data_IF_802597486614
#
_entry.id   IF_802597486614
#
_cell.length_a   1.000
_cell.length_b   1.000
_cell.length_c   1.000
_cell.angle_alpha   90.00
_cell.angle_beta   90.00
_cell.angle_gamma   90.00
#
_symmetry.space_group_name_H-M   'P 1'
#
loop_
_entity.id
_entity.type
_entity.pdbx_description
1 polymer ?
#
# COMPACT_ATOMS: atom_id res chain seq x y z
N UNK A 1 -42.29 -23.43 51.85
CA UNK A 1 -42.71 -24.23 50.69
C UNK A 1 -42.02 -23.57 49.51
N UNK A 2 -41.07 -23.55 48.68
CA UNK A 2 -40.24 -23.24 47.64
C UNK A 2 -41.42 -23.27 46.19
N UNK A 3 -41.83 -21.86 46.08
CA UNK A 3 -42.82 -22.01 44.56
C UNK A 3 -42.29 -22.17 43.70
N UNK A 4 -43.28 -23.63 42.93
CA UNK A 4 -42.53 -24.24 41.91
C UNK A 4 -43.38 -22.72 40.88
N UNK A 5 -42.78 -22.84 39.66
CA UNK A 5 -44.05 -22.00 38.87
C UNK A 5 -44.35 -23.25 37.52
N UNK A 6 -45.39 -23.02 37.02
CA UNK A 6 -46.33 -23.91 36.15
C UNK A 6 -45.66 -23.68 35.04
N UNK A 7 -46.14 -25.68 34.27
CA UNK A 7 -45.04 -25.83 33.01
C UNK A 7 -45.43 -24.61 31.51
N UNK A 8 -46.62 -24.22 32.26
CA UNK A 8 -47.29 -22.60 31.14
C UNK A 8 -46.32 -21.66 30.98
N UNK A 9 -45.82 -21.00 32.10
CA UNK A 9 -45.23 -20.03 32.64
C UNK A 9 -43.99 -20.20 32.45
N UNK A 10 -43.25 -21.31 32.66
CA UNK A 10 -41.63 -21.42 32.49
C UNK A 10 -41.82 -21.68 30.58
N UNK A 11 -42.69 -22.14 29.96
CA UNK A 11 -42.37 -22.12 28.35
C UNK A 11 -42.78 -20.71 27.69
N UNK A 12 -43.97 -19.84 28.58
CA UNK A 12 -43.50 -18.59 28.06
C UNK A 12 -42.64 -17.24 28.09
N UNK A 13 -41.77 -17.63 29.41
CA UNK A 13 -40.58 -16.85 30.20
C UNK A 13 -39.98 -17.90 29.08
N UNK A 14 -39.38 -18.82 28.67
CA UNK A 14 -38.29 -19.72 27.83
C UNK A 14 -38.74 -18.64 26.38
N UNK A 15 -39.96 -18.85 25.66
CA UNK A 15 -40.40 -18.54 24.53
C UNK A 15 -39.61 -16.98 24.78
N UNK A 16 -40.66 -16.08 25.27
CA UNK A 16 -40.28 -14.93 25.09
C UNK A 16 -38.88 -14.26 25.33
N UNK A 17 -38.05 -15.30 26.13
CA UNK A 17 -36.55 -14.94 27.00
C UNK A 17 -35.83 -14.98 25.35
N UNK A 18 -35.92 -16.02 24.52
CA UNK A 18 -35.70 -16.38 23.20
C UNK A 18 -35.92 -15.21 22.07
N UNK A 19 -37.01 -14.72 22.00
CA UNK A 19 -37.63 -14.02 21.16
C UNK A 19 -36.36 -12.51 21.66
N UNK A 20 -36.45 -11.99 22.48
CA UNK A 20 -35.59 -10.77 23.20
C UNK A 20 -34.39 -11.03 22.82
N UNK A 21 -33.78 -12.46 23.13
CA UNK A 21 -32.30 -12.26 23.06
C UNK A 21 -31.64 -12.38 20.87
N UNK A 22 -33.07 -13.18 20.73
CA UNK A 22 -32.95 -12.85 18.92
C UNK A 22 -33.02 -11.74 18.62
N UNK A 23 -34.45 -11.03 19.22
CA UNK A 23 -33.99 -9.60 18.65
C UNK A 23 -32.80 -8.71 19.32
N UNK A 24 -32.30 -8.63 20.35
CA UNK A 24 -30.95 -7.77 20.95
C UNK A 24 -29.56 -8.59 19.72
N UNK A 25 -29.51 -9.52 18.89
CA UNK A 25 -28.48 -10.30 18.65
C UNK A 25 -28.79 -10.18 17.43
N UNK A 26 -29.92 -9.27 16.83
CA UNK A 26 -29.97 -9.03 15.48
C UNK A 26 -30.45 -7.44 15.51
N UNK A 27 -30.21 -6.50 16.41
CA UNK A 27 -30.56 -5.43 16.26
C UNK A 27 -29.11 -4.71 15.45
N UNK A 28 -28.22 -5.10 16.33
CA UNK A 28 -27.00 -4.23 15.81
C UNK A 28 -26.85 -4.54 13.97
N UNK A 29 -27.39 -5.48 13.77
CA UNK A 29 -27.19 -5.42 12.28
C UNK A 29 -28.28 -4.54 11.45
N UNK A 30 -29.50 -5.00 12.06
CA UNK A 30 -30.80 -4.40 11.74
C UNK A 30 -30.46 -2.31 11.90
N UNK A 31 -29.88 -2.01 12.76
CA UNK A 31 -28.92 -0.73 13.27
C UNK A 31 -28.36 -0.22 12.02
N UNK A 32 -27.12 -1.47 11.69
CA UNK A 32 -26.28 -0.86 10.72
C UNK A 32 -26.71 -1.30 9.65
N UNK A 33 -27.91 -1.73 9.08
CA UNK A 33 -28.09 -1.36 7.53
C UNK A 33 -29.23 -0.09 7.85
N UNK A 34 -29.94 0.24 8.92
CA UNK A 34 -30.84 1.44 8.46
C UNK A 34 -29.70 2.67 8.15
N UNK A 35 -28.58 2.58 9.22
CA UNK A 35 -27.84 3.55 8.91
C UNK A 35 -26.81 3.87 7.67
N UNK A 36 -26.59 2.58 6.76
CA UNK A 36 -26.31 2.34 6.13
C UNK A 36 -27.01 2.90 4.67
N UNK A 37 -28.13 2.47 4.64
CA UNK A 37 -29.24 3.22 3.82
C UNK A 37 -29.33 4.42 4.00
N UNK A 38 -29.31 4.94 5.19
CA UNK A 38 -29.62 6.59 5.65
C UNK A 38 -28.37 7.22 5.10
N UNK A 39 -27.27 6.51 5.41
CA UNK A 39 -26.10 7.75 4.77
C UNK A 39 -26.07 7.70 3.68
N UNK A 40 -26.32 6.58 2.70
CA UNK A 40 -26.22 6.56 1.15
C UNK A 40 -27.26 7.82 0.49
N UNK A 41 -28.70 7.13 1.50
CA UNK A 41 -29.82 8.56 0.98
C UNK A 41 -28.82 10.10 1.28
N UNK A 42 -28.72 10.31 2.14
CA UNK A 42 -28.12 11.65 2.59
C UNK A 42 -27.00 12.30 1.33
N UNK A 43 -25.72 11.41 1.42
CA UNK A 43 -24.96 11.31 0.53
C UNK A 43 -25.18 11.84 -0.94
N UNK A 44 -26.17 11.12 -1.18
CA UNK A 44 -27.13 11.09 -2.82
C UNK A 44 -27.67 12.48 -2.86
N UNK A 45 -28.13 13.40 -2.06
CA UNK A 45 -28.84 14.14 -2.53
C UNK A 45 -28.27 15.24 -2.87
N UNK A 46 -29.11 16.17 -3.58
CA UNK A 46 -28.41 17.21 -5.16
C UNK A 46 -28.09 18.40 -3.82
N UNK A 47 -28.47 18.73 -2.78
CA UNK A 47 -28.01 19.68 -1.37
C UNK A 47 -26.76 19.31 -1.22
N UNK A 48 -26.94 17.89 -0.79
CA UNK A 48 -25.19 17.36 -0.04
C UNK A 48 -24.25 17.45 -1.37
N UNK A 49 -24.79 17.10 -2.54
CA UNK A 49 -23.55 16.75 -3.56
C UNK A 49 -22.93 18.45 -3.98
N UNK A 50 -24.18 19.19 -4.11
CA UNK A 50 -23.64 20.64 -4.46
C UNK A 50 -22.39 21.22 -3.04
N UNK A 51 -22.92 21.01 -2.20
CA UNK A 51 -22.12 21.56 -1.00
C UNK A 51 -20.63 21.11 -0.74
N UNK A 52 -20.85 19.10 -0.75
CA UNK A 52 -19.75 18.56 -0.70
C UNK A 52 -18.97 17.59 -2.00
N UNK A 53 -19.76 17.10 -2.92
CA UNK A 53 -19.32 16.48 -4.10
C UNK A 53 -19.77 15.42 -3.88
N UNK A 54 -19.39 14.23 -4.74
CA UNK A 54 -19.62 13.01 -4.51
C UNK A 54 -18.23 12.32 -5.07
N UNK A 55 -18.04 11.32 -4.27
CA UNK A 55 -17.16 10.04 -4.71
C UNK A 55 -17.84 8.65 -5.61
N UNK A 56 -17.22 8.41 -6.72
CA UNK A 56 -17.78 7.07 -7.59
C UNK A 56 -16.31 5.91 -7.84
N UNK A 57 -16.48 4.60 -7.42
CA UNK A 57 -15.80 3.45 -7.68
C UNK A 57 -15.34 3.66 -9.22
N UNK A 58 -14.59 4.13 -9.72
CA UNK A 58 -13.79 3.39 -10.98
C UNK A 58 -14.10 2.11 -10.98
N UNK A 59 -14.47 1.15 -12.00
CA UNK A 59 -14.91 -0.25 -12.06
C UNK A 59 -13.81 -0.41 -13.14
N UNK A 60 -12.10 -0.65 -12.60
CA UNK A 60 -11.10 -1.26 -13.34
C UNK A 60 -10.87 -2.95 -13.19
N UNK A 61 -11.19 -3.26 -14.89
CA UNK A 61 -10.70 -4.69 -15.26
C UNK A 61 -9.61 -5.12 -14.44
N UNK A 62 -9.42 -6.60 -13.88
CA UNK A 62 -8.57 -7.16 -13.05
C UNK A 62 -6.89 -7.05 -13.92
N UNK A 63 -6.77 -7.46 -15.09
CA UNK A 63 -5.44 -6.84 -15.40
C UNK A 63 -5.12 -5.58 -15.86
N UNK A 64 -5.99 -4.98 -15.86
CA UNK A 64 -5.51 -3.18 -15.74
C UNK A 64 -4.94 -2.79 -14.31
N UNK A 65 -5.71 -3.25 -13.56
CA UNK A 65 -5.09 -3.14 -11.99
C UNK A 65 -3.75 -2.95 -11.74
N UNK A 66 -2.95 -2.23 -11.20
CA UNK A 66 -1.57 -1.17 -10.59
C UNK A 66 -1.39 -0.77 -9.53
N UNK A 67 -0.77 -0.84 -9.35
CA UNK A 67 -0.03 0.06 -7.97
C UNK A 67 0.59 1.29 -8.18
N UNK A 68 -0.79 2.15 -8.59
CA UNK A 68 -0.97 3.39 -9.03
C UNK A 68 0.23 4.09 -8.33
N UNK A 69 1.35 4.62 -8.42
CA UNK A 69 2.45 5.30 -7.76
C UNK A 69 2.39 6.76 -7.89
N UNK A 70 2.27 6.95 -9.44
CA UNK A 70 2.55 7.99 -10.14
C UNK A 70 1.19 8.20 -11.29
N UNK A 71 0.85 9.40 -11.43
CA UNK A 71 -0.52 9.69 -12.30
C UNK A 71 -0.02 11.12 -12.83
N UNK A 72 0.02 11.06 -14.39
CA UNK A 72 -0.24 12.49 -14.98
C UNK A 72 -1.76 12.71 -16.27
N UNK A 73 -2.34 13.72 -15.88
CA UNK A 73 -3.00 14.30 -16.80
C UNK A 73 -1.88 14.68 -17.90
N UNK A 74 -2.55 14.02 -19.36
CA UNK A 74 -2.12 14.25 -20.62
C UNK A 74 -2.76 15.38 -21.20
N UNK A 75 -1.99 15.56 -22.31
CA UNK A 75 -2.82 17.00 -23.03
C UNK A 75 -4.04 16.52 -23.70
N UNK A 76 -3.84 15.60 -23.78
CA UNK A 76 -5.33 14.06 -24.98
C UNK A 76 -6.06 14.19 -23.42
N UNK A 77 -6.27 14.54 -22.50
CA UNK A 77 -7.28 14.44 -21.44
C UNK A 77 -7.15 12.87 -20.68
N UNK A 78 -6.06 11.81 -21.49
CA UNK A 78 -6.02 10.66 -20.63
C UNK A 78 -4.97 10.64 -19.79
N UNK A 79 -5.41 9.92 -18.64
CA UNK A 79 -4.16 10.04 -17.57
C UNK A 79 -3.71 8.75 -17.59
N UNK A 80 -2.16 9.38 -17.44
CA UNK A 80 -1.20 7.94 -17.47
C UNK A 80 -0.63 7.77 -15.73
N UNK A 81 -0.76 6.29 -15.46
CA UNK A 81 -0.76 5.95 -14.09
C UNK A 81 0.68 5.09 -14.40
N UNK A 82 1.46 5.15 -13.93
CA UNK A 82 3.22 4.74 -13.56
C UNK A 82 3.67 3.89 -12.43
N UNK A 83 3.28 2.86 -12.70
CA UNK A 83 3.59 2.05 -11.37
C UNK A 83 5.12 1.33 -11.25
N UNK A 84 5.37 1.25 -12.36
CA UNK A 84 6.76 0.61 -12.72
C UNK A 84 7.08 -0.67 -11.80
N UNK A 85 7.60 -1.17 -10.58
CA UNK A 85 7.36 -2.59 -10.07
C UNK A 85 6.00 -2.22 -8.83
N UNK A 86 6.31 -1.34 -8.67
CA UNK A 86 4.47 -0.68 -7.83
C UNK A 86 5.02 -0.83 -6.67
N UNK A 87 6.01 -1.02 -5.92
CA UNK A 87 6.80 -0.85 -4.70
C UNK A 87 6.28 -2.62 -4.21
N UNK A 88 6.39 -3.40 -5.18
CA UNK A 88 6.09 -4.95 -5.06
C UNK A 88 7.50 -5.63 -5.34
N UNK A 89 7.97 -6.33 -4.44
CA UNK A 89 9.44 -7.30 -4.48
C UNK A 89 9.21 -8.16 -5.79
N UNK A 90 8.43 -8.67 -5.58
CA UNK A 90 8.09 -10.01 -6.99
C UNK A 90 8.14 -9.41 -8.06
N UNK A 91 7.66 -8.22 -8.94
CA UNK A 91 7.73 -7.33 -10.20
C UNK A 91 9.27 -7.06 -10.18
N UNK A 92 9.61 -6.63 -8.82
CA UNK A 92 10.88 -6.20 -9.08
C UNK A 92 11.73 -6.82 -9.40
N UNK A 93 12.22 -8.32 -8.99
CA UNK A 93 13.16 -9.50 -9.02
C UNK A 93 12.64 -10.13 -10.28
N UNK A 94 11.58 -9.85 -10.80
CA UNK A 94 10.49 -10.58 -11.92
C UNK A 94 11.23 -9.47 -13.52
N UNK A 95 11.79 -8.51 -13.36
CA UNK A 95 11.48 -7.01 -14.00
C UNK A 95 10.62 -7.20 -15.01
N UNK A 96 9.42 -6.96 -14.03
CA UNK A 96 8.33 -6.84 -14.61
C UNK A 96 7.59 -5.86 -13.90
N UNK A 97 7.61 -4.55 -15.14
CA UNK A 97 7.29 -2.88 -14.92
C UNK A 97 6.10 -2.60 -15.54
N UNK A 98 4.83 -1.91 -14.56
CA UNK A 98 3.69 -1.85 -14.81
C UNK A 98 2.92 0.06 -15.56
N UNK A 99 2.56 0.23 -16.47
CA UNK A 99 1.71 1.44 -17.22
C UNK A 99 0.15 1.46 -17.67
N UNK A 100 -0.24 2.06 -16.90
CA UNK A 100 -1.78 1.90 -17.80
C UNK A 100 -1.90 3.26 -18.17
N UNK A 101 -2.51 3.64 -19.78
CA UNK A 101 -3.16 4.40 -19.92
C UNK A 101 -4.35 4.60 -19.94
N UNK A 102 -5.55 5.68 -19.10
CA UNK A 102 -6.55 5.31 -18.76
C UNK A 102 -7.50 6.85 -19.36
N UNK A 103 -8.58 6.15 -20.28
CA UNK A 103 -9.16 7.60 -20.76
C UNK A 103 -10.33 7.40 -19.91
N UNK A 104 -11.08 8.33 -19.09
CA UNK A 104 -11.63 9.04 -18.31
C UNK A 104 -12.99 9.06 -19.07
N UNK A 105 -12.85 9.64 -20.40
CA UNK A 105 -14.33 10.12 -20.69
C UNK A 105 -14.98 8.81 -21.46
N UNK A 106 -14.20 7.91 -22.04
CA UNK A 106 -15.07 6.11 -22.31
C UNK A 106 -14.69 5.34 -21.17
N UNK A 107 -13.96 5.43 -19.97
CA UNK A 107 -13.54 4.64 -18.69
C UNK A 107 -12.65 3.58 -19.73
N UNK A 108 -11.80 3.98 -20.40
CA UNK A 108 -11.27 2.62 -21.18
C UNK A 108 -9.23 2.44 -20.82
N UNK A 109 -9.03 1.96 -20.86
CA UNK A 109 -7.37 1.01 -20.00
C UNK A 109 -6.85 0.62 -21.06
N UNK A 110 -5.49 0.78 -21.62
CA UNK A 110 -4.51 0.53 -22.06
C UNK A 110 -3.33 -0.34 -21.18
N UNK A 111 -2.38 -1.18 -21.57
CA UNK A 111 -1.26 -1.22 -21.26
C UNK A 111 -0.06 -0.60 -22.10
N UNK A 112 0.79 0.65 -21.28
CA UNK A 112 2.02 0.80 -21.82
C UNK A 112 3.72 0.28 -21.52
N UNK A 113 3.91 -0.26 -22.67
CA UNK A 113 5.20 -1.00 -22.24
C UNK A 113 6.37 0.00 -21.77
N UNK A 114 6.69 -0.63 -20.36
CA UNK A 114 7.38 0.07 -19.41
C UNK A 114 8.54 -0.87 -19.22
N UNK A 115 10.02 -0.29 -19.46
CA UNK A 115 11.06 -0.88 -19.99
C UNK A 115 12.02 -0.89 -18.87
N UNK A 116 11.90 -0.12 -17.93
CA UNK A 116 12.65 0.28 -16.84
C UNK A 116 11.73 0.16 -15.86
N UNK A 117 12.33 -0.24 -14.06
CA UNK A 117 11.33 0.87 -12.88
C UNK A 117 11.74 2.26 -12.45
N UNK A 118 10.28 3.15 -13.06
CA UNK A 118 9.65 4.18 -12.75
C UNK A 118 9.53 4.41 -11.60
N UNK A 119 9.10 3.30 -11.14
CA UNK A 119 9.19 3.75 -9.28
C UNK A 119 10.20 4.29 -8.78
N UNK A 120 9.78 5.25 -7.77
CA UNK A 120 10.69 6.44 -7.56
C UNK A 120 11.10 7.51 -8.06
N UNK A 121 10.66 7.95 -9.86
CA UNK A 121 11.03 8.76 -11.06
C UNK A 121 10.43 9.92 -10.39
N UNK A 122 11.64 11.03 -10.82
CA UNK A 122 10.46 12.27 -11.20
C UNK A 122 9.76 12.22 -12.40
N UNK A 123 8.51 13.05 -12.90
CA UNK A 123 8.23 13.58 -14.09
C UNK A 123 7.74 14.88 -14.43
N UNK A 124 7.77 15.18 -15.24
CA UNK A 124 6.98 16.86 -15.30
C UNK A 124 7.14 16.81 -16.95
N UNK A 125 5.45 17.44 -17.17
CA UNK A 125 5.51 17.75 -19.13
C UNK A 125 6.34 18.84 -19.15
N UNK A 126 6.69 18.84 -20.13
CA UNK A 126 7.22 19.50 -21.44
C UNK A 126 6.58 20.23 -22.25
N UNK A 127 6.76 21.65 -22.49
CA UNK A 127 5.96 22.32 -23.61
C UNK A 127 5.31 21.88 -24.64
N UNK A 128 6.06 21.08 -25.09
CA UNK A 128 5.25 19.90 -26.50
C UNK A 128 4.05 18.63 -26.11
N UNK A 129 3.59 19.12 -24.76
CA UNK A 129 2.98 17.87 -24.10
C UNK A 129 3.00 16.57 -24.00
N UNK A 130 4.61 16.45 -24.02
CA UNK A 130 5.25 14.87 -24.10
C UNK A 130 5.48 14.75 -22.53
N UNK A 131 5.37 13.94 -21.63
CA UNK A 131 5.98 13.99 -19.70
C UNK A 131 7.30 13.30 -20.17
N UNK A 132 8.15 14.20 -19.44
CA UNK A 132 9.56 13.41 -18.95
C UNK A 132 9.64 12.91 -17.83
N UNK A 133 9.86 11.68 -17.99
CA UNK A 133 9.88 11.00 -16.93
C UNK A 133 11.49 10.17 -16.42
N UNK A 134 12.45 10.61 -15.77
CA UNK A 134 13.89 10.27 -14.96
C UNK A 134 13.82 9.86 -14.02
N UNK A 135 14.83 9.17 -13.43
CA UNK A 135 15.35 8.37 -12.56
C UNK A 135 14.36 6.91 -12.50
N UNK A 136 14.03 6.87 -11.21
CA UNK A 136 13.64 5.13 -10.64
C UNK A 136 14.29 4.65 -9.51
N UNK A 137 14.24 3.44 -9.63
CA UNK A 137 14.71 2.66 -8.57
C UNK A 137 15.55 1.47 -9.23
N UNK A 138 16.62 1.57 -8.58
CA UNK A 138 17.79 0.49 -9.11
C UNK A 138 17.63 -0.77 -8.42
N UNK A 139 16.71 -0.99 -6.74
CA UNK A 139 16.82 -1.47 -6.15
C UNK A 139 15.99 -1.40 -4.66
N UNK A 140 15.31 -1.84 -3.99
CA UNK A 140 14.86 -2.06 -2.84
C UNK A 140 14.75 -2.57 -1.85
N UNK A 141 15.61 -2.53 -0.55
CA UNK A 141 15.49 -3.86 0.40
C UNK A 141 14.45 -4.27 1.25
N UNK A 142 13.87 -5.39 1.23
CA UNK A 142 12.69 -5.64 1.90
C UNK A 142 13.96 -6.22 3.54
N UNK A 143 13.62 -5.47 4.68
CA UNK A 143 13.94 -6.31 5.63
C UNK A 143 13.47 -7.54 6.87
N UNK A 144 13.95 -8.19 7.18
CA UNK A 144 13.34 -9.54 7.73
C UNK A 144 12.00 -9.05 7.83
N UNK A 145 11.01 -10.05 8.01
CA UNK A 145 9.62 -9.81 8.55
C UNK A 145 9.39 -9.78 9.57
N UNK A 146 10.21 -9.36 10.62
CA UNK A 146 10.37 -9.29 11.94
C UNK A 146 11.12 -8.55 12.42
N UNK A 147 11.14 -6.95 12.50
CA UNK A 147 11.84 -5.80 12.76
C UNK A 147 12.02 -5.68 13.86
N UNK A 148 12.22 -6.18 14.72
CA UNK A 148 11.88 -6.06 16.34
C UNK A 148 12.78 -4.92 17.10
N UNK A 149 13.91 -4.25 16.61
CA UNK A 149 14.66 -3.23 16.77
C UNK A 149 15.10 -2.88 16.03
N UNK A 150 15.11 -1.28 15.43
CA UNK A 150 15.54 -0.27 14.50
C UNK A 150 16.87 -1.07 14.05
N UNK A 151 16.70 -0.48 12.21
CA UNK A 151 18.16 -1.31 11.65
C UNK A 151 17.37 -0.76 9.98
N UNK A 152 18.90 -0.80 9.06
CA UNK A 152 18.13 -0.59 8.02
C UNK A 152 19.69 -0.57 7.00
N UNK A 153 19.55 -0.31 5.96
CA UNK A 153 21.26 -0.40 5.28
C UNK A 153 22.64 0.45 5.80
N UNK A 154 23.39 -0.18 5.72
CA UNK A 154 24.71 0.45 6.61
C UNK A 154 25.35 0.90 4.86
N UNK A 155 26.01 1.85 4.59
CA UNK A 155 26.96 2.21 3.56
C UNK A 155 28.79 1.91 5.11
N UNK A 156 29.21 1.02 4.09
CA UNK A 156 30.32 0.92 4.38
C UNK A 156 31.91 1.57 3.78
N UNK A 157 32.85 2.27 3.80
CA UNK A 157 33.51 2.83 2.97
C UNK A 157 35.19 2.12 3.35
N UNK A 158 35.58 1.66 2.56
CA UNK A 158 37.14 1.02 2.72
C UNK A 158 37.71 1.98 1.56
N UNK A 159 38.88 2.77 2.35
CA UNK A 159 39.84 3.58 1.35
C UNK A 159 40.84 2.97 1.04
N UNK A 160 41.71 1.82 1.97
CA UNK A 160 42.27 0.86 1.34
C UNK A 160 42.66 0.69 -0.33
N UNK A 161 43.65 0.88 -0.82
CA UNK A 161 43.80 0.30 -1.93
C UNK A 161 44.55 -1.00 -2.11
N UNK A 162 45.08 -1.94 -1.30
CA UNK A 162 45.80 -2.58 -1.29
C UNK A 162 45.39 -3.88 -0.84
N UNK A 163 44.26 -3.92 0.04
CA UNK A 163 43.35 -4.96 0.80
C UNK A 163 41.99 -4.99 0.78
N UNK A 164 40.65 -5.75 1.09
CA UNK A 164 39.73 -5.59 0.77
C UNK A 164 39.72 -5.90 2.92
N UNK A 165 38.24 -5.17 2.96
CA UNK A 165 37.96 -4.88 4.64
C UNK A 165 36.79 -6.28 4.26
N UNK A 166 37.05 -7.18 5.65
CA UNK A 166 36.22 -8.06 5.83
C UNK A 166 35.47 -8.04 7.21
N UNK A 167 34.08 -7.48 7.52
CA UNK A 167 33.39 -7.60 8.62
C UNK A 167 32.76 -9.14 8.90
N UNK A 168 32.95 -9.29 10.05
CA UNK A 168 32.08 -10.41 10.22
C UNK A 168 30.83 -9.85 10.30
N UNK A 169 30.05 -11.21 10.43
CA UNK A 169 28.29 -10.79 11.49
C UNK A 169 28.56 -11.04 13.00
N UNK A 170 28.03 -9.93 12.97
CA UNK A 170 28.25 -9.25 14.79
C UNK A 170 29.28 -8.10 15.21
N UNK A 171 29.92 -7.31 13.90
CA UNK A 171 30.79 -6.88 13.94
C UNK A 171 29.49 -5.00 14.47
N UNK A 172 29.91 -4.68 15.47
CA UNK A 172 29.43 -3.22 16.02
C UNK A 172 29.70 -2.00 15.03
N UNK A 173 28.87 -1.28 15.25
CA UNK A 173 29.28 0.02 14.31
C UNK A 173 28.43 1.19 15.69
N UNK A 174 29.71 2.47 16.36
CA UNK A 174 28.92 2.97 17.11
C UNK A 174 28.82 4.33 16.72
N UNK A 175 27.66 5.25 16.59
CA UNK A 175 27.66 6.27 16.12
C UNK A 175 28.30 6.69 17.39
N UNK A 176 28.65 8.50 16.71
CA UNK A 176 28.86 9.21 17.71
C UNK A 176 28.48 9.73 19.12
N UNK A 177 26.91 9.35 19.02
CA UNK A 177 26.12 9.62 19.64
C UNK A 177 25.37 8.09 21.03
N UNK A 178 26.51 7.21 20.23
CA UNK A 178 26.56 6.26 21.39
C UNK A 178 25.27 5.08 20.97
N UNK A 179 24.57 4.96 19.87
CA UNK A 179 23.74 4.49 19.45
C UNK A 179 24.91 3.28 18.18
N UNK A 180 24.31 1.88 18.97
CA UNK A 180 24.88 0.57 18.41
C UNK A 180 24.36 -0.45 17.34
N UNK A 181 24.87 -0.19 16.11
CA UNK A 181 23.84 -1.25 14.95
C UNK A 181 24.98 -2.54 15.08
N UNK A 182 24.40 -3.43 14.77
CA UNK A 182 24.93 -4.79 14.69
C UNK A 182 24.82 -5.65 13.17
N UNK A 183 26.21 -5.63 12.71
CA UNK A 183 25.80 -6.50 11.15
C UNK A 183 25.16 -7.81 11.33
N UNK A 184 24.06 -7.90 10.63
CA UNK A 184 23.10 -9.48 10.27
C UNK A 184 24.25 -10.42 10.11
N UNK A 185 25.08 -9.35 9.22
CA UNK A 185 25.55 -10.97 7.45
C UNK A 185 27.21 -10.49 7.62
N UNK A 186 28.02 -11.64 7.38
CA UNK A 186 29.33 -11.35 6.86
C UNK A 186 29.53 -10.26 5.24
N UNK A 187 30.31 -9.24 5.48
CA UNK A 187 30.09 -8.37 4.42
C UNK A 187 32.14 -8.20 4.39
N UNK A 188 32.07 -8.34 2.69
CA UNK A 188 33.33 -7.78 2.68
C UNK A 188 33.30 -6.66 1.52
N UNK A 189 34.25 -5.49 1.76
CA UNK A 189 34.12 -4.25 1.32
C UNK A 189 35.45 -4.85 -0.12
N UNK A 190 35.27 -4.39 -1.26
CA UNK A 190 36.30 -4.24 -1.84
C UNK A 190 37.36 -3.26 -1.62
N UNK A 191 38.74 -3.29 -2.05
CA UNK A 191 39.80 -2.50 -1.71
C UNK A 191 39.25 -1.24 -2.87
N UNK A 192 40.03 -0.18 -2.11
CA UNK A 192 39.80 0.68 -2.83
C UNK A 192 40.59 0.74 -4.43
N UNK A 193 39.72 1.48 -5.45
CA UNK A 193 40.48 1.44 -6.75
C UNK A 193 41.17 3.17 -6.93
N UNK A 194 42.47 3.10 -7.29
CA UNK A 194 42.92 4.53 -7.37
C UNK A 194 42.36 4.65 -9.01
N UNK A 195 41.52 5.70 -9.26
CA UNK A 195 41.51 6.54 -10.35
C UNK A 195 42.91 7.34 -10.80
N UNK A 196 44.00 7.07 -11.91
CA UNK A 196 44.48 8.17 -12.12
C UNK A 196 44.40 8.77 -13.53
#
# INVERSE_FOLDING_TARGET
>A
MAYRPSKQMRKTLLGGGAVVLLAGLNAPAALSFAEDRYHAYKIDQPEYKAEYGSWERVDIPKEYRTNAIHAALLHTGKVLIVAGSGNDEKNFDAGTFDTVLWDPAENTFQKIPTPEDFFCGGHAQLPDGRLLIAGGTARYEVLDDKVKRAGGGMRVKNENPDKPLKLKKGTVFRSPSGVEYVAKFDVTVPKAKREF
#
